data_IF_887312266032
#
_entry.id   IF_887312266032
#
_cell.length_a   1.000
_cell.length_b   1.000
_cell.length_c   1.000
_cell.angle_alpha   90.00
_cell.angle_beta   90.00
_cell.angle_gamma   90.00
#
_symmetry.space_group_name_H-M   'P 1'
#
loop_
_entity.id
_entity.type
_entity.pdbx_description
1 polymer ?
#
# COMPACT_ATOMS: atom_id res chain seq x y z
N UNK A 1 -32.80 -9.25 53.10
CA UNK A 1 -32.15 -8.13 52.19
C UNK A 1 -32.85 -8.34 51.08
N UNK A 2 -33.89 -8.09 50.46
CA UNK A 2 -34.48 -7.24 48.98
C UNK A 2 -34.76 -6.10 48.97
N UNK A 3 -34.60 -5.30 49.97
CA UNK A 3 -34.81 -4.70 49.88
C UNK A 3 -33.54 -3.35 49.50
N UNK A 4 -32.11 -4.01 50.05
CA UNK A 4 -30.94 -2.90 49.64
C UNK A 4 -30.18 -3.64 48.20
N UNK A 5 -30.95 -4.60 47.40
CA UNK A 5 -30.71 -4.55 46.15
C UNK A 5 -31.61 -3.67 45.74
N UNK A 6 -32.93 -3.82 45.46
CA UNK A 6 -34.06 -3.10 44.89
C UNK A 6 -33.59 -1.28 44.95
N UNK A 7 -32.90 -0.98 46.09
CA UNK A 7 -32.13 0.25 46.21
C UNK A 7 -31.06 0.77 45.33
N UNK A 8 -30.20 -0.24 45.52
CA UNK A 8 -29.21 -0.10 44.53
C UNK A 8 -29.17 0.09 43.04
N UNK A 9 -30.13 -0.98 42.63
CA UNK A 9 -30.82 -1.29 41.33
C UNK A 9 -31.78 0.03 40.75
N UNK A 10 -32.55 0.42 41.65
CA UNK A 10 -32.91 2.31 41.41
C UNK A 10 -31.70 3.16 41.39
N UNK A 11 -30.66 3.71 42.22
CA UNK A 11 -30.16 4.33 41.57
C UNK A 11 -28.79 4.32 40.71
N UNK A 12 -28.58 3.00 40.10
CA UNK A 12 -28.61 2.55 39.10
C UNK A 12 -29.34 2.83 38.10
N UNK A 13 -30.24 2.95 37.86
CA UNK A 13 -31.03 3.12 36.68
C UNK A 13 -31.46 4.99 36.48
N UNK A 14 -31.02 5.67 37.70
CA UNK A 14 -31.41 7.22 37.95
C UNK A 14 -29.50 7.78 37.47
N UNK A 15 -28.88 7.14 37.68
CA UNK A 15 -27.46 7.78 37.63
C UNK A 15 -27.22 7.42 36.24
N UNK A 16 -27.50 6.58 35.47
CA UNK A 16 -26.51 6.82 33.67
C UNK A 16 -27.31 7.97 32.66
N UNK A 17 -28.93 8.05 33.65
CA UNK A 17 -29.73 9.28 32.33
C UNK A 17 -29.00 10.44 32.45
N UNK A 18 -28.83 10.58 34.16
CA UNK A 18 -28.04 11.66 34.33
C UNK A 18 -26.44 12.13 34.39
N UNK A 19 -25.58 10.84 33.68
CA UNK A 19 -24.52 10.83 33.60
C UNK A 19 -24.44 11.32 31.92
N UNK A 20 -25.43 10.88 31.10
CA UNK A 20 -25.46 10.56 29.76
C UNK A 20 -26.13 12.05 29.23
N UNK A 21 -26.94 12.77 30.12
CA UNK A 21 -27.26 14.32 30.00
C UNK A 21 -26.31 15.44 30.12
N UNK A 22 -25.20 14.95 31.53
CA UNK A 22 -24.13 16.12 31.58
C UNK A 22 -23.09 15.67 30.77
N UNK A 23 -22.67 14.71 29.98
CA UNK A 23 -21.89 14.74 28.87
C UNK A 23 -22.63 15.31 27.56
N UNK A 24 -24.04 15.04 27.72
CA UNK A 24 -24.47 15.91 26.19
C UNK A 24 -24.37 17.71 26.58
N UNK A 25 -24.33 17.75 27.79
CA UNK A 25 -24.41 19.18 28.02
C UNK A 25 -22.74 19.99 27.72
N UNK A 26 -21.96 18.95 28.02
CA UNK A 26 -20.72 19.22 27.86
C UNK A 26 -20.30 19.65 26.86
N UNK A 27 -20.12 18.49 26.15
CA UNK A 27 -20.31 18.05 24.35
C UNK A 27 -21.05 19.51 23.55
N UNK A 28 -22.02 19.68 24.05
CA UNK A 28 -22.80 20.91 23.37
C UNK A 28 -21.70 22.43 23.60
N UNK A 29 -21.24 22.39 24.74
CA UNK A 29 -20.48 23.67 24.91
C UNK A 29 -19.31 23.71 24.08
N UNK A 30 -18.72 22.79 23.69
CA UNK A 30 -17.24 22.51 23.28
C UNK A 30 -17.72 22.54 21.89
N UNK A 31 -18.67 21.82 21.28
CA UNK A 31 -19.45 21.86 19.74
C UNK A 31 -19.67 23.42 19.73
N UNK A 32 -20.08 24.45 20.50
CA UNK A 32 -20.38 25.75 19.59
C UNK A 32 -18.85 26.34 19.62
N UNK A 33 -18.14 25.62 21.14
CA UNK A 33 -16.81 27.21 20.74
C UNK A 33 -16.42 26.57 19.20
N UNK A 34 -15.97 25.43 18.79
CA UNK A 34 -15.76 24.86 17.73
C UNK A 34 -16.75 25.72 16.79
N UNK A 35 -17.76 25.21 16.41
CA UNK A 35 -18.42 25.85 15.34
C UNK A 35 -18.60 27.23 15.10
N UNK A 36 -18.38 28.12 16.38
CA UNK A 36 -18.06 29.94 16.05
C UNK A 36 -17.12 30.00 15.96
N UNK A 37 -15.47 29.27 16.18
CA UNK A 37 -14.41 29.52 15.56
C UNK A 37 -14.20 29.34 14.23
N UNK A 38 -15.15 27.95 13.51
CA UNK A 38 -15.05 28.07 11.93
C UNK A 38 -15.93 28.78 11.48
N UNK A 39 -17.09 29.54 12.07
CA UNK A 39 -17.69 30.05 11.26
C UNK A 39 -17.36 31.48 10.96
N UNK A 40 -16.46 31.86 12.48
CA UNK A 40 -15.79 32.97 12.27
C UNK A 40 -14.41 33.06 11.00
N UNK A 41 -14.16 31.69 10.71
CA UNK A 41 -12.39 31.79 9.74
C UNK A 41 -13.10 31.47 8.45
N UNK A 42 -14.64 31.11 7.84
CA UNK A 42 -15.15 31.13 6.94
C UNK A 42 -15.58 32.57 6.19
N UNK A 43 -15.83 33.00 6.92
CA UNK A 43 -16.07 34.60 6.91
C UNK A 43 -14.73 35.38 6.02
N UNK A 44 -13.61 35.19 6.64
CA UNK A 44 -12.17 35.75 6.57
C UNK A 44 -11.67 35.42 5.34
N UNK A 45 -12.34 35.69 4.23
CA UNK A 45 -12.07 35.60 2.66
C UNK A 45 -10.51 36.03 2.29
N UNK A 46 -9.48 35.94 2.69
CA UNK A 46 -8.16 36.05 3.26
C UNK A 46 -7.12 35.38 3.07
N UNK A 47 -7.33 34.88 3.70
CA UNK A 47 -6.23 33.78 5.09
C UNK A 47 -5.70 33.06 3.88
N UNK A 48 -4.59 32.95 3.59
CA UNK A 48 -3.73 31.69 3.21
C UNK A 48 -3.33 31.19 3.90
N UNK A 49 -3.52 29.66 4.31
CA UNK A 49 -2.72 28.84 5.10
C UNK A 49 -1.76 29.10 5.52
N UNK A 50 -1.45 28.89 6.93
CA UNK A 50 -0.40 28.62 8.26
C UNK A 50 -0.79 29.89 9.21
N UNK A 51 -0.67 29.63 10.56
CA UNK A 51 0.48 28.18 11.35
C UNK A 51 0.06 27.73 12.66
N UNK A 52 0.77 27.33 13.02
CA UNK A 52 0.86 26.09 14.02
C UNK A 52 0.53 26.78 15.71
N UNK A 53 0.70 26.02 17.02
CA UNK A 53 1.97 24.87 17.54
C UNK A 53 1.28 23.65 17.14
N UNK A 54 2.13 22.45 17.23
CA UNK A 54 2.37 20.97 17.10
C UNK A 54 1.30 20.01 16.38
N UNK A 55 -0.34 20.63 16.03
CA UNK A 55 -1.34 18.98 15.60
C UNK A 55 -1.12 19.51 14.29
N UNK A 56 -1.35 20.25 13.67
CA UNK A 56 -2.98 20.71 12.43
C UNK A 56 -2.22 20.32 10.45
N UNK A 57 -0.90 20.71 10.78
CA UNK A 57 -0.27 20.75 9.52
C UNK A 57 0.17 19.43 9.15
N UNK A 58 0.85 18.96 9.94
CA UNK A 58 1.17 17.24 9.45
C UNK A 58 -0.20 16.75 9.29
N UNK A 59 -1.21 16.74 10.36
CA UNK A 59 -2.26 15.95 9.61
C UNK A 59 -2.82 16.30 8.34
N UNK A 60 -2.97 17.66 7.78
CA UNK A 60 -3.50 18.23 6.46
C UNK A 60 -2.60 17.48 5.39
N UNK A 61 -1.25 17.39 6.01
CA UNK A 61 -0.70 17.42 4.66
C UNK A 61 -0.05 16.09 4.53
N UNK A 62 -0.31 15.24 5.40
CA UNK A 62 -0.99 13.65 5.98
C UNK A 62 -1.57 13.36 5.59
N UNK A 63 -2.91 13.84 5.58
CA UNK A 63 -3.78 13.36 5.00
C UNK A 63 -4.20 13.94 3.32
N UNK A 64 -3.79 15.28 3.38
CA UNK A 64 -3.81 15.35 1.85
C UNK A 64 -3.24 13.97 1.24
N UNK A 65 -1.77 13.64 1.26
CA UNK A 65 -0.77 13.01 0.63
C UNK A 65 -1.63 11.64 0.83
N UNK A 66 -2.16 11.08 2.27
CA UNK A 66 -2.30 10.13 2.49
C UNK A 66 -4.27 9.70 1.46
N UNK A 67 -4.71 10.93 1.72
CA UNK A 67 -6.04 11.23 0.24
C UNK A 67 -5.67 10.30 -1.11
N UNK A 68 -4.35 11.32 -1.13
CA UNK A 68 -3.66 11.16 -2.70
C UNK A 68 -3.03 9.64 -2.64
N UNK A 69 -2.58 9.00 -1.74
CA UNK A 69 -2.48 7.28 -1.99
C UNK A 69 -3.25 6.63 -2.05
N UNK A 70 -4.74 7.25 -1.07
CA UNK A 70 -5.98 6.75 -1.25
C UNK A 70 -6.29 6.64 -2.70
N UNK A 71 -6.29 7.51 -3.00
CA UNK A 71 -7.17 8.23 -4.76
C UNK A 71 -6.26 7.54 -5.13
N UNK A 72 -4.97 7.27 -5.28
CA UNK A 72 -4.12 6.62 -6.39
C UNK A 72 -4.12 4.90 -6.58
N UNK A 73 -4.26 4.33 -5.22
CA UNK A 73 -4.76 2.82 -4.53
C UNK A 73 -6.39 2.89 -5.54
N UNK A 74 -7.29 3.72 -5.15
CA UNK A 74 -8.46 3.92 -5.55
C UNK A 74 -9.04 3.89 -7.08
N UNK A 75 -8.02 4.73 -7.69
CA UNK A 75 -7.90 4.54 -9.12
C UNK A 75 -7.30 3.50 -9.84
N UNK A 76 -6.09 2.56 -9.05
CA UNK A 76 -5.81 1.81 -9.39
C UNK A 76 -6.48 0.06 -9.34
N UNK A 77 -7.69 0.46 -7.84
CA UNK A 77 -8.79 -0.49 -7.71
C UNK A 77 -9.49 -0.66 -8.90
N UNK A 78 -10.38 1.04 -9.58
CA UNK A 78 -10.79 0.90 -10.47
C UNK A 78 -10.65 0.29 -11.24
N UNK A 79 -8.75 0.50 -11.84
CA UNK A 79 -8.74 -0.16 -13.21
C UNK A 79 -8.36 -1.41 -12.77
N UNK A 80 -8.15 -1.88 -11.98
CA UNK A 80 -8.07 -3.41 -11.42
C UNK A 80 -9.61 -4.40 -11.84
N UNK A 81 -10.31 -3.53 -11.13
CA UNK A 81 -11.90 -4.16 -11.26
C UNK A 81 -12.16 -3.93 -12.59
N UNK A 82 -11.96 -2.87 -13.58
CA UNK A 82 -12.47 -2.54 -14.93
C UNK A 82 -11.70 -3.73 -15.83
N UNK A 83 -9.98 -4.31 -15.74
CA UNK A 83 -9.29 -5.44 -16.11
C UNK A 83 -9.88 -6.74 -15.62
N UNK A 84 -10.52 -6.80 -14.37
CA UNK A 84 -11.39 -8.01 -14.35
C UNK A 84 -12.37 -8.44 -14.85
N UNK A 85 -13.40 -7.30 -15.39
CA UNK A 85 -14.40 -7.13 -15.53
C UNK A 85 -14.40 -8.01 -17.15
N UNK A 86 -13.17 -7.32 -17.99
CA UNK A 86 -12.95 -7.29 -19.23
C UNK A 86 -12.20 -8.78 -19.39
N UNK A 87 -11.45 -9.35 -18.46
CA UNK A 87 -11.51 -10.40 -18.15
C UNK A 87 -11.97 -11.81 -18.33
N UNK A 88 -13.62 -11.53 -16.85
CA UNK A 88 -14.80 -12.50 -17.00
C UNK A 88 -15.76 -12.43 -18.45
N UNK A 89 -15.59 -11.12 -19.68
CA UNK A 89 -16.07 -10.97 -20.90
C UNK A 89 -15.49 -11.45 -21.86
N UNK A 90 -13.52 -11.77 -21.71
CA UNK A 90 -13.14 -12.33 -22.98
C UNK A 90 -13.05 -13.73 -22.95
N UNK A 91 -13.80 -13.91 -24.01
CA UNK A 91 -13.57 -15.36 -24.25
C UNK A 91 -11.97 -16.30 -24.61
N UNK A 92 -11.92 -17.11 -24.59
CA UNK A 92 -10.45 -17.53 -24.66
C UNK A 92 -10.02 -18.23 -26.08
N UNK A 93 -9.41 -16.77 -26.43
CA UNK A 93 -9.04 -17.13 -27.96
C UNK A 93 -7.80 -18.11 -27.37
N UNK A 94 -8.00 -19.31 -28.33
CA UNK A 94 -7.29 -20.16 -28.45
C UNK A 94 -5.82 -20.11 -27.85
N UNK A 95 -5.32 -20.61 -26.53
CA UNK A 95 -3.84 -21.09 -26.29
C UNK A 95 -3.73 -21.69 -26.90
N UNK A 96 -3.18 -22.52 -28.02
CA UNK A 96 -2.38 -23.71 -28.38
C UNK A 96 -1.42 -23.52 -27.12
N UNK A 97 -1.46 -24.59 -26.68
CA UNK A 97 -0.04 -25.50 -25.54
C UNK A 97 0.98 -25.29 -26.36
N UNK A 98 1.74 -24.06 -25.72
CA UNK A 98 3.15 -24.16 -26.26
C UNK A 98 3.57 -25.34 -25.22
N UNK A 99 4.38 -26.58 -25.30
CA UNK A 99 4.88 -27.69 -24.80
C UNK A 99 5.90 -27.15 -23.22
N UNK A 100 5.74 -27.35 -22.70
CA UNK A 100 5.97 -27.58 -21.24
C UNK A 100 7.75 -28.42 -21.77
N UNK A 101 9.23 -27.12 -22.06
CA UNK A 101 10.50 -27.75 -22.69
C UNK A 101 11.01 -27.38 -21.17
N UNK A 102 11.69 -28.02 -20.75
CA UNK A 102 12.25 -27.46 -19.56
C UNK A 102 13.66 -26.48 -19.18
N UNK A 103 13.92 -25.60 -18.83
CA UNK A 103 14.31 -24.33 -18.84
C UNK A 103 14.21 -23.16 -20.03
N UNK A 104 12.78 -23.06 -20.11
CA UNK A 104 12.51 -22.08 -21.14
C UNK A 104 12.89 -20.77 -20.93
N UNK A 105 13.88 -20.37 -22.32
CA UNK A 105 14.13 -18.53 -22.03
C UNK A 105 12.76 -17.94 -21.87
N UNK A 106 12.95 -16.83 -20.93
CA UNK A 106 11.74 -16.14 -20.92
C UNK A 106 11.23 -15.57 -21.80
N UNK A 107 9.82 -15.54 -21.98
CA UNK A 107 9.12 -14.87 -22.64
C UNK A 107 9.49 -13.61 -23.16
N UNK A 108 10.09 -13.87 -24.60
CA UNK A 108 10.79 -12.72 -25.22
C UNK A 108 9.85 -11.46 -25.17
N UNK A 109 8.53 -11.49 -25.35
CA UNK A 109 8.18 -9.94 -25.46
C UNK A 109 7.63 -9.55 -24.13
N UNK A 110 7.65 -10.30 -23.10
CA UNK A 110 7.24 -9.96 -21.80
C UNK A 110 9.15 -8.78 -21.44
N UNK A 111 10.51 -9.69 -22.11
CA UNK A 111 11.66 -9.32 -21.59
C UNK A 111 11.69 -7.68 -22.73
N UNK A 112 11.09 -7.78 -24.12
CA UNK A 112 10.62 -6.46 -24.70
C UNK A 112 9.74 -5.39 -23.55
N UNK A 113 8.89 -5.94 -23.13
CA UNK A 113 8.18 -4.91 -22.22
C UNK A 113 9.24 -4.33 -21.28
N UNK A 114 9.90 -5.28 -20.32
CA UNK A 114 10.38 -4.47 -19.75
C UNK A 114 12.18 -3.96 -19.92
N UNK A 115 12.57 -4.31 -21.09
CA UNK A 115 13.45 -3.34 -21.77
C UNK A 115 12.69 -1.85 -21.77
N UNK A 116 11.67 -1.97 -22.16
CA UNK A 116 10.92 -0.59 -22.87
C UNK A 116 10.95 0.11 -21.93
N UNK A 117 10.09 -0.65 -20.16
CA UNK A 117 9.92 -0.17 -19.20
C UNK A 117 11.02 0.97 -18.78
N UNK A 118 12.36 -0.04 -18.98
CA UNK A 118 13.76 0.44 -18.64
C UNK A 118 13.92 1.99 -19.18
N UNK A 119 13.50 2.11 -20.80
CA UNK A 119 14.13 2.70 -21.08
C UNK A 119 12.76 4.32 -21.37
N UNK A 120 11.69 3.60 -20.53
CA UNK A 120 11.18 5.36 -20.24
C UNK A 120 11.66 6.35 -19.94
N UNK A 121 12.58 7.66 -20.68
CA UNK A 121 12.84 8.73 -19.77
C UNK A 121 12.70 9.93 -20.31
N UNK A 122 11.45 10.17 -19.88
CA UNK A 122 10.37 11.94 -20.35
C UNK A 122 10.90 12.38 -19.43
N UNK A 123 11.26 14.01 -20.01
CA UNK A 123 11.40 14.86 -19.10
C UNK A 123 11.20 15.88 -18.09
N UNK A 124 9.41 15.76 -18.34
CA UNK A 124 8.69 15.98 -17.29
C UNK A 124 8.59 14.44 -16.39
N UNK A 125 8.96 15.13 -14.72
CA UNK A 125 8.45 14.04 -13.97
C UNK A 125 6.91 13.46 -14.03
N UNK A 126 6.14 14.25 -13.79
CA UNK A 126 4.96 13.47 -13.71
C UNK A 126 4.26 12.53 -14.78
N UNK A 127 4.84 12.83 -16.23
CA UNK A 127 4.77 12.46 -17.29
C UNK A 127 5.78 10.99 -17.03
N UNK A 128 7.37 10.77 -16.73
CA UNK A 128 7.74 9.72 -16.76
C UNK A 128 7.30 9.10 -15.33
N UNK A 129 6.75 9.65 -14.51
CA UNK A 129 5.93 8.62 -13.82
C UNK A 129 4.93 8.05 -13.83
N UNK A 130 3.74 8.69 -14.92
CA UNK A 130 2.64 8.10 -15.32
C UNK A 130 3.27 6.91 -16.49
N UNK A 131 3.92 7.14 -17.62
CA UNK A 131 4.14 6.02 -18.48
C UNK A 131 4.84 4.59 -17.99
N UNK A 132 6.03 5.30 -16.72
CA UNK A 132 5.85 3.79 -15.92
C UNK A 132 5.22 3.19 -15.02
N UNK A 133 4.48 4.04 -14.31
CA UNK A 133 3.27 3.15 -13.45
C UNK A 133 2.51 2.23 -14.81
N UNK A 134 2.15 3.31 -16.41
CA UNK A 134 0.92 2.56 -16.97
C UNK A 134 2.39 1.32 -17.78
N UNK A 135 3.51 1.07 -18.08
CA UNK A 135 4.34 0.27 -18.58
C UNK A 135 4.52 -1.25 -17.68
N UNK A 136 4.48 -0.77 -16.04
CA UNK A 136 4.46 -1.54 -15.17
C UNK A 136 3.06 -2.25 -14.68
N UNK A 137 2.31 -1.75 -15.11
CA UNK A 137 0.75 -2.43 -14.68
C UNK A 137 0.46 -3.16 -16.22
N UNK A 138 1.30 -2.53 -17.68
CA UNK A 138 0.78 -3.53 -18.61
C UNK A 138 1.71 -4.83 -18.42
N UNK A 139 3.03 -4.80 -17.66
CA UNK A 139 3.91 -6.02 -17.48
C UNK A 139 3.56 -7.08 -16.38
N UNK A 140 2.35 -6.65 -15.32
CA UNK A 140 1.81 -7.52 -14.38
C UNK A 140 0.56 -8.01 -14.87
N UNK A 141 0.23 -7.37 -15.59
CA UNK A 141 -1.37 -7.99 -16.30
C UNK A 141 -0.78 -9.02 -17.21
N UNK A 142 0.34 -8.83 -18.14
CA UNK A 142 0.69 -9.70 -19.28
C UNK A 142 1.20 -11.08 -18.41
N UNK A 143 1.84 -10.73 -16.94
CA UNK A 143 2.30 -11.87 -16.48
C UNK A 143 1.39 -12.65 -15.79
N UNK A 144 0.68 -12.08 -15.19
CA UNK A 144 -0.86 -12.84 -14.57
C UNK A 144 -1.85 -13.41 -15.99
N UNK A 145 -2.22 -12.56 -16.36
CA UNK A 145 -3.18 -13.23 -17.59
C UNK A 145 -2.38 -14.50 -18.60
N UNK A 146 -0.65 -14.23 -18.86
CA UNK A 146 -0.30 -15.71 -19.71
C UNK A 146 0.24 -16.69 -18.68
N UNK A 147 -0.15 -16.80 -16.92
CA UNK A 147 0.49 -17.12 -16.37
C UNK A 147 1.78 -17.47 -16.05
N UNK A 148 2.88 -16.64 -16.71
CA UNK A 148 4.17 -16.61 -16.80
C UNK A 148 4.83 -17.45 -15.32
N UNK A 149 5.42 -18.08 -14.92
CA UNK A 149 5.98 -18.63 -14.03
C UNK A 149 6.91 -17.70 -13.36
N UNK A 150 6.65 -16.71 -11.58
CA UNK A 150 7.03 -16.18 -10.77
C UNK A 150 8.46 -16.71 -11.11
N UNK A 151 8.59 -18.08 -10.18
CA UNK A 151 10.03 -18.53 -9.87
C UNK A 151 11.03 -18.45 -10.80
N UNK A 152 10.34 -18.59 -12.37
CA UNK A 152 11.92 -17.78 -13.73
C UNK A 152 11.88 -16.59 -13.40
N UNK A 153 11.32 -15.77 -13.17
CA UNK A 153 11.06 -14.28 -13.11
C UNK A 153 12.48 -14.02 -11.76
N UNK A 154 11.88 -14.57 -10.76
CA UNK A 154 12.86 -14.47 -9.57
C UNK A 154 13.99 -15.15 -9.67
N UNK A 155 15.12 -15.50 -10.94
CA UNK A 155 15.94 -16.01 -10.82
C UNK A 155 16.66 -14.99 -12.29
N UNK A 156 15.88 -14.04 -12.96
CA UNK A 156 16.21 -13.16 -13.63
C UNK A 156 17.47 -12.01 -12.54
N UNK A 157 18.51 -11.35 -13.52
CA UNK A 157 19.22 -10.52 -13.01
C UNK A 157 18.58 -9.12 -13.79
N UNK A 158 17.67 -8.93 -14.46
CA UNK A 158 16.92 -8.08 -14.93
C UNK A 158 15.81 -7.32 -14.19
N UNK A 159 15.84 -5.39 -14.18
CA UNK A 159 15.52 -4.96 -12.51
C UNK A 159 14.25 -4.73 -13.46
N UNK A 160 13.96 -4.74 -15.19
CA UNK A 160 12.53 -4.12 -15.54
C UNK A 160 11.53 -5.63 -15.05
N UNK A 161 12.15 -7.11 -15.46
CA UNK A 161 11.04 -8.21 -15.13
C UNK A 161 11.19 -8.20 -13.26
N UNK A 162 12.16 -7.97 -12.43
CA UNK A 162 11.85 -7.47 -11.38
C UNK A 162 10.93 -7.28 -11.24
N UNK A 163 10.48 -5.43 -11.93
CA UNK A 163 9.17 -4.86 -11.25
C UNK A 163 8.16 -5.89 -11.99
N UNK A 164 8.04 -6.05 -13.02
CA UNK A 164 7.09 -7.11 -13.43
C UNK A 164 7.04 -7.90 -12.34
N UNK A 165 7.49 -8.69 -11.76
CA UNK A 165 7.34 -9.62 -10.53
C UNK A 165 6.86 -9.01 -9.25
N UNK A 166 7.62 -7.91 -9.15
CA UNK A 166 7.04 -6.96 -7.82
C UNK A 166 5.01 -6.14 -8.20
N UNK A 167 5.38 -5.61 -9.16
CA UNK A 167 3.78 -5.62 -9.83
C UNK A 167 2.99 -6.68 -10.16
N UNK A 168 3.21 -7.67 -10.37
CA UNK A 168 2.21 -9.00 -10.38
C UNK A 168 2.01 -9.17 -9.02
N UNK A 169 3.27 -8.86 -8.16
CA UNK A 169 2.66 -9.17 -6.80
C UNK A 169 1.84 -8.46 -5.84
N UNK A 170 1.75 -7.44 -6.47
CA UNK A 170 1.00 -5.77 -5.75
C UNK A 170 -0.39 -6.25 -6.41
N UNK A 171 -0.37 -6.95 -8.04
CA UNK A 171 -1.82 -6.66 -8.51
C UNK A 171 -2.60 -8.18 -7.93
N UNK A 172 -1.94 -9.29 -8.08
CA UNK A 172 -2.22 -10.56 -7.40
C UNK A 172 -1.64 -11.21 -6.25
N UNK A 173 -1.34 -10.85 -5.51
CA UNK A 173 -0.12 -11.70 -4.53
C UNK A 173 -0.85 -13.19 -4.14
N UNK A 174 0.24 -13.89 -4.18
CA UNK A 174 -0.51 -15.76 -3.73
C UNK A 174 1.10 -16.30 -2.70
N UNK A 175 0.81 -17.26 -2.62
CA UNK A 175 1.54 -18.61 -1.54
C UNK A 175 3.13 -18.63 -2.14
N UNK A 176 3.84 -18.06 -1.44
CA UNK A 176 5.62 -18.14 -2.14
C UNK A 176 6.25 -16.74 -2.87
N UNK A 177 5.59 -15.84 -3.30
CA UNK A 177 5.84 -14.40 -3.54
C UNK A 177 6.70 -14.03 -2.78
N UNK A 178 6.77 -14.28 -1.37
CA UNK A 178 7.65 -14.26 -0.27
C UNK A 178 9.15 -14.14 -0.48
N UNK A 179 9.23 -15.48 -0.52
CA UNK A 179 10.11 -16.36 -1.05
C UNK A 179 10.76 -15.68 -2.77
N UNK A 180 10.10 -15.63 -3.86
CA UNK A 180 10.27 -15.28 -4.99
C UNK A 180 10.99 -13.57 -4.93
N UNK A 181 10.44 -12.65 -4.77
CA UNK A 181 10.64 -11.57 -4.06
C UNK A 181 11.53 -11.36 -3.61
N UNK A 182 12.11 -11.70 -2.16
CA UNK A 182 13.38 -12.03 -1.54
C UNK A 182 14.58 -11.99 -2.17
N UNK A 183 14.37 -13.21 -3.05
CA UNK A 183 15.42 -14.19 -3.87
C UNK A 183 15.93 -12.67 -4.41
N UNK A 184 14.72 -11.85 -5.38
CA UNK A 184 14.90 -11.28 -6.11
C UNK A 184 15.90 -9.77 -6.09
N UNK A 185 15.01 -9.39 -4.70
CA UNK A 185 15.11 -8.12 -4.06
C UNK A 185 16.47 -7.50 -4.43
N UNK A 186 17.80 -8.39 -3.80
CA UNK A 186 18.79 -7.84 -3.75
C UNK A 186 19.48 -7.69 -5.19
N UNK A 187 18.93 -7.67 -6.15
CA UNK A 187 19.17 -6.81 -7.26
C UNK A 187 18.68 -5.88 -7.74
N UNK A 188 18.47 -5.14 -7.12
CA UNK A 188 17.81 -3.35 -6.89
C UNK A 188 18.50 -2.63 -7.17
N UNK A 189 18.92 -2.29 -7.79
CA UNK A 189 20.00 -1.20 -8.03
C UNK A 189 19.74 -0.04 -7.78
N UNK A 190 18.39 0.56 -9.17
CA UNK A 190 17.82 1.66 -9.16
C UNK A 190 16.44 2.23 -8.41
N UNK A 191 16.78 3.56 -7.68
CA UNK A 191 15.96 3.68 -6.29
C UNK A 191 14.26 3.44 -6.90
N UNK A 192 13.75 3.76 -7.87
CA UNK A 192 12.44 3.51 -8.55
C UNK A 192 11.96 1.86 -8.38
N UNK A 193 12.94 1.11 -8.53
CA UNK A 193 13.23 -0.31 -8.76
C UNK A 193 12.99 -1.14 -7.10
N UNK A 194 13.61 -0.35 -6.38
CA UNK A 194 13.73 -1.05 -4.92
C UNK A 194 12.62 0.03 -4.17
N UNK A 195 11.88 1.08 -4.99
CA UNK A 195 10.45 1.21 -4.35
C UNK A 195 9.46 0.53 -4.85
N UNK A 196 9.29 -0.32 -5.64
CA UNK A 196 8.55 -1.16 -6.05
C UNK A 196 8.54 -2.12 -5.44
N UNK A 197 9.74 -2.90 -5.53
CA UNK A 197 10.24 -3.47 -3.66
C UNK A 197 9.17 -4.20 -2.87
N UNK A 198 9.73 -2.59 -2.27
CA UNK A 198 8.66 -2.50 -1.25
C UNK A 198 7.57 -2.21 -1.04
N UNK A 199 6.91 -1.61 -1.84
CA UNK A 199 5.58 -1.56 -2.23
C UNK A 199 4.78 -2.91 -2.27
N UNK A 200 5.77 -3.77 -2.92
CA UNK A 200 5.17 -5.56 -2.96
C UNK A 200 5.56 -6.36 -1.36
N UNK A 201 6.54 -6.22 -1.01
CA UNK A 201 6.68 -6.35 0.37
C UNK A 201 5.60 -6.02 1.65
N UNK A 202 5.31 -4.26 1.35
CA UNK A 202 3.82 -3.74 1.95
C UNK A 202 2.65 -4.75 1.54
N UNK A 203 2.42 -4.92 0.92
CA UNK A 203 1.23 -5.78 -0.21
C UNK A 203 1.10 -7.24 0.68
N UNK A 204 2.86 -7.99 0.66
CA UNK A 204 2.49 -8.88 0.86
C UNK A 204 2.39 -9.32 2.76
N UNK A 205 3.19 -7.89 3.65
CA UNK A 205 2.56 -8.03 4.62
C UNK A 205 1.61 -7.71 5.26
N UNK A 206 0.14 -7.32 4.44
CA UNK A 206 -0.88 -6.79 4.49
C UNK A 206 -1.98 -8.02 4.23
N UNK A 207 -1.44 -9.00 3.24
CA UNK A 207 -2.05 -9.99 2.72
C UNK A 207 -1.65 -11.55 3.92
N UNK A 208 -0.73 -10.84 5.03
CA UNK A 208 -0.51 -11.77 5.63
C UNK A 208 0.39 -13.37 4.77
N UNK A 209 0.95 -13.24 3.77
CA UNK A 209 1.70 -13.93 2.88
C UNK A 209 3.62 -13.67 3.10
N UNK A 210 3.59 -12.94 3.78
CA UNK A 210 5.25 -12.58 4.44
C UNK A 210 5.30 -14.39 5.67
N UNK A 211 6.28 -14.36 5.51
CA UNK A 211 6.18 -15.39 6.72
C UNK A 211 6.80 -14.94 7.94
N UNK A 212 6.81 -15.27 9.20
CA UNK A 212 7.45 -14.17 10.03
C UNK A 212 9.51 -14.86 10.19
N UNK A 213 9.11 -16.23 9.43
CA UNK A 213 10.88 -16.57 9.31
C UNK A 213 12.07 -15.49 8.42
N UNK A 214 10.62 -14.96 7.32
CA UNK A 214 11.57 -14.23 6.86
C UNK A 214 11.81 -12.54 6.89
N UNK A 215 11.52 -12.22 8.32
CA UNK A 215 11.42 -10.99 8.95
C UNK A 215 13.12 -10.22 8.97
N UNK A 216 13.56 -11.37 8.94
CA UNK A 216 15.41 -11.00 9.60
C UNK A 216 15.86 -10.86 7.89
N UNK A 217 15.33 -11.43 6.69
CA UNK A 217 15.59 -11.30 5.63
C UNK A 217 15.19 -9.35 5.30
N UNK A 218 13.78 -9.63 5.53
CA UNK A 218 13.25 -7.83 5.21
C UNK A 218 14.16 -7.05 5.79
N UNK A 219 14.17 -7.24 7.02
CA UNK A 219 15.16 -6.12 7.69
C UNK A 219 16.89 -5.95 6.83
N UNK A 220 17.49 -7.07 6.75
CA UNK A 220 18.76 -6.78 6.08
C UNK A 220 18.37 -5.96 4.64
N UNK A 221 17.58 -6.10 3.83
CA UNK A 221 16.71 -5.81 2.87
C UNK A 221 16.72 -4.35 2.93
N UNK A 222 15.74 -3.74 4.22
CA UNK A 222 15.47 -2.36 4.17
C UNK A 222 16.59 -1.20 5.06
N UNK A 223 17.68 -1.93 5.92
CA UNK A 223 19.03 -1.51 6.11
C UNK A 223 20.04 -1.26 4.50
N UNK A 224 19.61 -2.33 3.25
CA UNK A 224 20.98 -1.92 2.06
C UNK A 224 20.24 -1.05 1.03
N UNK A 225 18.99 -0.65 1.28
CA UNK A 225 18.02 0.25 0.55
C UNK A 225 18.08 1.40 1.00
N UNK A 226 18.38 1.77 2.36
CA UNK A 226 18.24 2.62 3.25
C UNK A 226 19.53 3.56 2.59
N UNK A 227 20.82 2.86 2.03
CA UNK A 227 22.15 3.02 1.44
C UNK A 227 21.60 3.92 0.20
N UNK A 228 21.83 5.29 -0.12
CA UNK A 228 21.32 6.21 -1.21
C UNK A 228 19.81 6.58 -1.13
N UNK A 229 19.04 5.93 0.06
CA UNK A 229 17.63 6.47 -0.11
C UNK A 229 17.06 8.02 -0.26
N UNK A 230 16.21 8.25 -1.27
CA UNK A 230 15.62 9.38 -1.14
C UNK A 230 14.43 9.40 -0.25
N UNK A 231 14.35 10.64 0.16
CA UNK A 231 13.53 10.96 1.30
C UNK A 231 12.04 10.32 1.18
N UNK A 232 11.83 9.98 0.19
CA UNK A 232 10.27 9.25 -0.53
C UNK A 232 10.76 7.89 -0.11
N UNK A 233 11.93 6.61 -0.32
CA UNK A 233 11.95 5.77 -0.20
C UNK A 233 12.31 5.64 1.25
N UNK A 234 13.41 6.67 2.54
CA UNK A 234 13.20 6.21 3.70
C UNK A 234 12.02 6.14 4.53
N UNK A 235 11.14 7.20 4.01
CA UNK A 235 9.54 7.58 4.95
C UNK A 235 9.04 6.17 4.36
N UNK A 236 9.01 4.90 3.12
CA UNK A 236 8.63 3.82 2.62
C UNK A 236 9.59 3.21 3.75
N UNK A 237 10.53 3.05 3.38
CA UNK A 237 11.69 2.12 4.65
C UNK A 237 10.95 2.12 6.00
N UNK A 238 10.79 3.46 6.76
CA UNK A 238 10.34 3.58 8.25
C UNK A 238 8.59 2.80 7.98
N UNK A 239 7.81 3.01 7.02
CA UNK A 239 6.58 2.55 7.46
C UNK A 239 6.64 0.61 7.44
N UNK A 240 7.37 0.37 6.08
CA UNK A 240 7.72 -0.91 6.49
C UNK A 240 8.45 -1.57 7.59
N UNK A 241 9.45 -1.04 8.24
CA UNK A 241 9.94 -1.12 9.64
C UNK A 241 9.02 -1.53 10.39
N UNK A 242 8.04 -0.34 10.84
CA UNK A 242 6.98 -0.38 11.60
C UNK A 242 5.90 -1.49 11.23
N UNK A 243 5.68 -1.97 10.19
CA UNK A 243 4.58 -3.10 9.69
C UNK A 243 5.50 -4.75 10.38
N UNK A 244 6.86 -4.39 10.02
CA UNK A 244 7.33 -5.59 10.81
C UNK A 244 7.34 -5.65 11.80
N UNK A 245 7.99 -4.58 12.80
CA UNK A 245 8.29 -4.52 14.12
C UNK A 245 6.81 -4.79 14.74
N UNK A 246 6.02 -4.39 14.03
CA UNK A 246 4.44 -4.84 14.84
C UNK A 246 3.78 -6.13 14.75
N UNK A 247 4.21 -7.13 13.86
CA UNK A 247 4.01 -8.17 13.52
C UNK A 247 4.72 -9.00 14.91
N UNK A 248 5.95 -8.96 15.00
CA UNK A 248 6.16 -9.44 16.26
C UNK A 248 5.89 -9.05 17.86
N UNK A 249 5.56 -7.67 18.01
CA UNK A 249 4.69 -7.94 19.18
C UNK A 249 3.16 -8.06 19.95
N UNK A 250 2.75 -9.05 19.07
CA UNK A 250 1.32 -9.79 18.74
C UNK A 250 1.90 -10.93 19.97
N UNK A 251 1.61 -10.90 20.97
CA UNK A 251 1.70 -12.14 21.95
C UNK A 251 1.31 -13.48 21.55
N UNK A 252 1.64 -14.65 20.85
CA UNK A 252 0.90 -15.44 20.90
C UNK A 252 0.15 -15.93 21.93
N UNK A 253 -1.46 -15.91 22.04
CA UNK A 253 -2.36 -16.70 22.81
C UNK A 253 -2.37 -18.01 22.18
#
# INVERSE_FOLDING_TARGET
MDYLEAFVTLIGYIAWPATAIGIAIIARKELRSVISALAKRIEDKSSAVSITREGVEIKAVVEAQEARIVSMQAEQDQVKSLALQHFKAAQPLGIKALKQTGLQDIDAHLREMADAYMAINLPDYSERTRAKNAAAGQMAFYIVSNRINKDQLAHENHEGLLIGLAESIILSAETGDAERLLKAAPGAKRLHVRYRVLIAITKLLESNLLPLADIGIVRALLREYEVGADSSLKRLISNVTSLVNGLISIPKN
#
